data_IF_980536196560
#
_entry.id   IF_980536196560
#
_cell.length_a   1.000
_cell.length_b   1.000
_cell.length_c   1.000
_cell.angle_alpha   90.00
_cell.angle_beta   90.00
_cell.angle_gamma   90.00
#
_symmetry.space_group_name_H-M   'P 1'
#
loop_
_entity.id
_entity.type
_entity.pdbx_description
1 polymer ?
#
# COMPACT_ATOMS: atom_id res chain seq x y z
N UNK A 1 -20.22 -14.86 64.91
CA UNK A 1 -20.83 -15.04 66.24
C UNK A 1 -19.97 -13.80 67.66
N UNK A 2 -20.52 -13.25 67.70
CA UNK A 2 -20.43 -12.01 68.63
C UNK A 2 -20.13 -13.03 69.68
N UNK A 3 -18.61 -13.10 70.52
CA UNK A 3 -18.73 -13.02 72.21
C UNK A 3 -18.01 -12.33 73.03
N UNK A 4 -19.44 -11.80 73.23
CA UNK A 4 -19.69 -10.91 74.34
C UNK A 4 -18.65 -11.50 76.13
N UNK A 5 -17.47 -10.86 76.28
CA UNK A 5 -17.23 -11.20 77.20
C UNK A 5 -17.76 -9.78 77.96
N UNK A 6 -18.46 -9.73 79.28
CA UNK A 6 -18.63 -8.76 79.82
C UNK A 6 -17.85 -8.69 80.92
N UNK A 7 -17.05 -7.40 81.47
CA UNK A 7 -15.94 -7.00 82.31
C UNK A 7 -16.97 -6.15 83.06
N UNK A 8 -16.95 -6.52 84.33
CA UNK A 8 -17.54 -5.62 85.36
C UNK A 8 -16.45 -5.13 86.55
N UNK A 9 -15.64 -3.77 86.18
CA UNK A 9 -14.35 -3.52 87.12
C UNK A 9 -15.20 -2.83 88.33
N UNK A 10 -14.97 -3.43 89.61
CA UNK A 10 -15.51 -2.23 90.45
C UNK A 10 -14.46 -1.89 91.36
N UNK A 11 -14.35 -0.18 90.82
CA UNK A 11 -13.74 0.54 91.69
C UNK A 11 -14.08 1.11 93.06
N UNK A 12 -13.88 0.58 93.86
CA UNK A 12 -14.20 1.60 95.19
C UNK A 12 -13.21 2.69 95.34
N UNK A 13 -13.87 3.51 95.73
CA UNK A 13 -12.59 4.96 95.52
C UNK A 13 -12.01 4.92 97.10
N UNK A 14 -10.81 4.88 97.44
CA UNK A 14 -10.43 5.54 98.39
C UNK A 14 -9.31 6.07 98.62
N UNK A 15 -9.11 7.33 99.37
CA UNK A 15 -8.22 8.60 99.18
C UNK A 15 -7.03 8.29 100.11
N UNK A 16 -5.46 9.56 99.25
CA UNK A 16 -4.57 9.55 99.87
C UNK A 16 -3.25 9.17 101.09
N UNK A 17 -2.25 9.85 100.68
CA UNK A 17 -1.10 9.29 101.38
C UNK A 17 -0.20 9.22 100.74
N UNK A 18 1.18 10.16 101.22
CA UNK A 18 1.68 11.05 100.92
C UNK A 18 2.97 9.81 101.43
N UNK A 19 3.81 9.24 100.17
CA UNK A 19 5.25 8.50 100.38
C UNK A 19 4.41 6.70 100.60
N UNK A 20 5.10 6.06 99.76
CA UNK A 20 4.67 4.54 99.31
C UNK A 20 3.86 4.54 98.31
N UNK A 21 3.83 5.10 97.28
CA UNK A 21 4.20 4.63 95.87
C UNK A 21 3.69 3.25 95.09
N UNK A 22 2.36 2.11 95.85
CA UNK A 22 1.54 1.64 94.92
C UNK A 22 0.33 1.12 95.20
N UNK A 23 -1.02 0.88 94.28
CA UNK A 23 -2.19 0.54 94.06
C UNK A 23 -2.38 -0.81 93.65
N UNK A 24 -2.83 -1.55 94.61
CA UNK A 24 -3.06 -2.83 94.17
C UNK A 24 -4.49 -2.80 93.42
N UNK A 25 -4.96 -3.36 92.12
CA UNK A 25 -5.83 -3.86 91.75
C UNK A 25 -6.26 -4.90 91.29
N UNK A 26 -7.31 -5.84 91.83
CA UNK A 26 -7.43 -6.75 91.54
C UNK A 26 -8.83 -6.99 90.77
N UNK A 27 -8.52 -7.58 89.61
CA UNK A 27 -9.53 -7.72 88.70
C UNK A 27 -10.24 -9.24 88.52
N UNK A 28 -11.23 -9.55 88.60
CA UNK A 28 -11.53 -11.14 88.57
C UNK A 28 -12.48 -11.14 87.33
N UNK A 29 -11.61 -12.14 86.64
CA UNK A 29 -12.30 -12.46 85.58
C UNK A 29 -13.37 -14.10 85.46
N UNK A 30 -14.29 -13.36 85.72
CA UNK A 30 -15.80 -15.43 85.29
C UNK A 30 -15.76 -15.69 83.58
N UNK A 31 -15.11 -16.78 83.49
CA UNK A 31 -15.98 -17.25 82.38
C UNK A 31 -16.72 -17.72 82.24
N UNK A 32 -17.87 -17.65 81.36
CA UNK A 32 -19.50 -18.15 80.91
C UNK A 32 -19.19 -19.95 81.05
N UNK A 33 -18.34 -20.46 81.20
CA UNK A 33 -18.34 -21.83 81.65
C UNK A 33 -17.74 -22.33 83.22
N UNK A 34 -17.70 -21.31 84.13
CA UNK A 34 -17.86 -21.95 85.40
C UNK A 34 -16.33 -22.09 85.89
N UNK A 35 -15.55 -21.02 85.56
CA UNK A 35 -13.71 -20.78 85.83
C UNK A 35 -13.82 -19.47 86.55
N UNK A 36 -13.17 -19.16 87.75
CA UNK A 36 -12.80 -17.70 88.31
C UNK A 36 -11.23 -17.99 87.78
N UNK A 37 -10.50 -16.57 87.66
CA UNK A 37 -8.79 -16.24 87.92
C UNK A 37 -9.01 -14.89 87.97
N UNK A 38 -8.32 -14.89 89.47
CA UNK A 38 -8.14 -13.21 90.00
C UNK A 38 -7.00 -12.68 89.62
N UNK A 39 -6.28 -11.63 88.85
CA UNK A 39 -5.13 -11.14 88.48
C UNK A 39 -5.11 -9.87 89.45
N UNK A 40 -3.60 -9.84 89.97
CA UNK A 40 -3.47 -8.92 90.75
C UNK A 40 -2.01 -8.00 90.11
N UNK A 41 -2.56 -6.77 89.69
CA UNK A 41 -1.76 -5.80 89.06
C UNK A 41 -1.32 -5.07 90.41
N UNK A 42 0.10 -4.51 90.77
CA UNK A 42 1.00 -3.64 91.50
C UNK A 42 0.96 -2.59 90.29
N UNK A 43 0.04 -1.05 90.78
CA UNK A 43 0.26 0.23 89.96
C UNK A 43 1.20 0.90 90.60
N UNK A 44 2.39 1.04 89.69
CA UNK A 44 3.47 2.24 90.11
C UNK A 44 2.93 3.67 90.52
N UNK A 45 3.02 4.75 90.78
CA UNK A 45 2.73 5.78 91.85
C UNK A 45 3.03 6.98 90.66
N UNK A 46 1.39 7.37 89.74
CA UNK A 46 1.46 8.62 89.14
C UNK A 46 0.07 9.11 89.36
N UNK A 47 -0.74 10.39 89.77
CA UNK A 47 -1.41 10.69 89.52
C UNK A 47 -3.04 10.30 89.28
N UNK A 48 -3.93 10.06 90.63
CA UNK A 48 -5.21 9.83 90.82
C UNK A 48 -5.74 11.68 89.98
N UNK A 49 -6.36 11.79 88.88
CA UNK A 49 -6.80 12.68 88.09
C UNK A 49 -8.31 12.84 87.71
N UNK A 50 -9.82 12.86 88.21
CA UNK A 50 -10.88 13.05 88.10
C UNK A 50 -11.16 12.96 86.81
N UNK A 51 -12.76 11.84 86.87
CA UNK A 51 -13.55 11.62 85.79
C UNK A 51 -14.43 12.80 86.03
N UNK A 52 -14.38 14.00 85.68
CA UNK A 52 -15.67 14.65 85.18
C UNK A 52 -14.92 16.24 84.17
N UNK A 53 -14.20 15.89 83.17
CA UNK A 53 -13.70 16.98 82.47
C UNK A 53 -12.98 16.42 81.03
N UNK A 54 -13.69 15.25 80.70
CA UNK A 54 -13.46 14.55 79.76
C UNK A 54 -14.81 14.53 78.59
N UNK A 55 -15.75 14.78 78.94
CA UNK A 55 -17.13 15.19 77.85
C UNK A 55 -17.56 16.63 77.32
N UNK A 56 -17.42 17.54 77.92
CA UNK A 56 -17.78 19.01 77.76
C UNK A 56 -16.73 19.32 76.76
N UNK A 57 -15.55 18.85 76.31
CA UNK A 57 -14.20 19.23 75.51
C UNK A 57 -14.54 18.03 73.68
N UNK A 58 -15.10 16.94 74.09
CA UNK A 58 -15.45 16.76 72.98
C UNK A 58 -17.07 16.39 72.08
N UNK A 59 -17.52 16.73 73.37
CA UNK A 59 -18.86 17.69 72.81
C UNK A 59 -19.41 18.84 71.68
N UNK A 60 -17.89 19.83 72.61
CA UNK A 60 -17.92 20.98 71.98
C UNK A 60 -17.00 20.89 70.72
N UNK A 61 -15.98 20.01 70.57
CA UNK A 61 -15.14 19.38 69.42
C UNK A 61 -16.27 18.84 68.26
N UNK A 62 -17.20 18.14 68.50
CA UNK A 62 -17.88 18.09 67.82
C UNK A 62 -19.19 18.60 67.16
N UNK A 63 -19.66 19.58 67.85
CA UNK A 63 -20.58 20.91 67.48
C UNK A 63 -19.93 21.41 66.81
N UNK A 64 -18.35 21.96 66.82
CA UNK A 64 -17.50 22.83 66.13
C UNK A 64 -17.49 21.71 64.32
N UNK A 65 -17.36 20.64 64.41
CA UNK A 65 -16.96 19.70 63.63
C UNK A 65 -18.61 19.64 62.54
N UNK A 66 -19.46 19.56 63.51
CA UNK A 66 -21.13 19.77 62.82
C UNK A 66 -21.33 20.99 62.17
N UNK A 67 -20.58 22.31 62.63
CA UNK A 67 -21.20 23.49 61.74
C UNK A 67 -20.21 23.72 61.27
N UNK A 68 -18.77 22.72 61.00
CA UNK A 68 -18.18 23.12 59.61
C UNK A 68 -19.00 22.33 58.75
N UNK A 69 -19.68 21.16 59.08
CA UNK A 69 -20.13 20.31 57.95
C UNK A 69 -21.32 21.01 57.33
N UNK A 70 -21.93 21.51 58.25
CA UNK A 70 -23.41 22.33 57.85
C UNK A 70 -22.98 23.13 56.55
N UNK A 71 -21.90 24.26 57.53
CA UNK A 71 -21.52 25.35 56.02
C UNK A 71 -20.81 24.62 54.45
N UNK A 72 -20.11 23.86 54.93
CA UNK A 72 -19.70 22.99 53.67
C UNK A 72 -20.80 22.26 53.10
N UNK A 73 -21.56 22.04 53.36
CA UNK A 73 -23.20 21.45 52.73
C UNK A 73 -23.68 22.79 52.08
N UNK A 74 -23.91 23.76 52.74
CA UNK A 74 -24.52 25.05 52.26
C UNK A 74 -23.55 25.26 50.72
N UNK A 75 -22.20 25.64 50.97
CA UNK A 75 -21.51 25.87 49.78
C UNK A 75 -21.27 24.80 48.86
N UNK A 76 -21.81 23.05 49.10
CA UNK A 76 -21.76 22.34 48.21
C UNK A 76 -23.26 22.77 47.44
N UNK A 77 -24.24 22.92 48.21
CA UNK A 77 -25.60 23.35 47.80
C UNK A 77 -25.64 24.51 46.97
N UNK A 78 -24.96 25.61 47.11
CA UNK A 78 -24.72 26.63 46.32
C UNK A 78 -24.39 26.49 45.09
N UNK A 79 -22.85 25.72 44.97
CA UNK A 79 -21.77 25.12 43.72
C UNK A 79 -23.25 24.21 43.44
N UNK A 80 -23.54 23.54 43.79
CA UNK A 80 -24.61 22.63 42.60
C UNK A 80 -25.96 23.46 42.00
N UNK A 81 -26.17 24.05 42.39
CA UNK A 81 -27.71 25.67 41.99
C UNK A 81 -26.31 26.21 41.27
N UNK A 82 -25.60 26.96 41.38
CA UNK A 82 -24.56 27.12 39.93
C UNK A 82 -24.22 26.50 38.94
N UNK A 83 -24.31 25.10 39.01
CA UNK A 83 -23.67 24.01 38.23
C UNK A 83 -25.41 23.73 37.10
N UNK A 84 -26.62 24.28 38.03
CA UNK A 84 -27.81 23.77 37.63
C UNK A 84 -27.72 25.16 36.42
N UNK A 85 -27.46 25.86 37.09
CA UNK A 85 -28.18 27.08 36.21
C UNK A 85 -27.36 27.36 34.78
N UNK A 86 -25.55 26.74 34.98
CA UNK A 86 -24.57 26.62 33.91
C UNK A 86 -25.34 25.94 32.83
N UNK A 87 -26.06 24.42 33.46
CA UNK A 87 -26.65 23.60 32.58
C UNK A 87 -27.51 24.32 31.69
N UNK A 88 -28.89 24.79 31.88
CA UNK A 88 -29.88 25.43 31.74
C UNK A 88 -29.18 26.19 30.37
N UNK A 89 -28.48 27.47 30.89
CA UNK A 89 -27.67 28.10 29.85
C UNK A 89 -27.27 27.55 28.49
N UNK A 90 -26.63 26.09 28.94
CA UNK A 90 -25.75 25.38 28.13
C UNK A 90 -26.95 24.61 26.94
N UNK A 91 -27.77 24.45 28.04
CA UNK A 91 -29.01 23.43 27.17
C UNK A 91 -29.80 24.61 26.38
N UNK A 92 -30.10 26.09 26.58
CA UNK A 92 -30.49 26.97 25.35
C UNK A 92 -29.60 27.08 24.20
N UNK A 93 -28.55 27.26 24.54
CA UNK A 93 -27.18 27.36 23.66
C UNK A 93 -27.34 26.12 22.71
N UNK A 94 -27.26 25.06 23.28
CA UNK A 94 -28.04 23.80 22.09
C UNK A 94 -28.83 24.05 21.27
N UNK A 95 -29.82 23.98 22.09
CA UNK A 95 -30.98 24.46 21.48
C UNK A 95 -30.98 25.56 20.04
N UNK A 96 -30.20 26.18 20.52
CA UNK A 96 -30.18 27.63 19.49
C UNK A 96 -28.95 27.52 18.29
N UNK A 97 -28.20 26.15 18.67
CA UNK A 97 -27.47 25.79 17.71
C UNK A 97 -27.83 24.74 16.31
N UNK A 98 -29.03 23.97 17.22
CA UNK A 98 -30.07 23.11 16.68
C UNK A 98 -30.78 23.57 15.69
N UNK A 99 -31.47 24.82 15.85
CA UNK A 99 -31.77 25.63 14.79
C UNK A 99 -31.28 26.42 13.87
N UNK A 100 -29.95 26.45 14.39
CA UNK A 100 -29.48 26.98 13.11
C UNK A 100 -29.10 25.58 12.36
N UNK A 101 -28.77 24.90 12.48
CA UNK A 101 -28.53 23.30 12.00
C UNK A 101 -29.81 23.22 11.08
N UNK A 102 -30.77 23.17 11.39
CA UNK A 102 -31.91 22.90 10.51
C UNK A 102 -32.09 24.35 9.74
N UNK A 103 -32.15 24.90 10.08
CA UNK A 103 -32.20 26.54 9.13
C UNK A 103 -31.28 25.69 7.79
N UNK A 104 -29.55 25.71 8.39
CA UNK A 104 -28.87 25.26 7.38
C UNK A 104 -28.88 23.88 6.25
N UNK A 105 -29.65 22.98 7.02
CA UNK A 105 -30.42 22.05 5.94
C UNK A 105 -30.98 21.97 5.44
N UNK A 106 -31.88 23.07 5.47
CA UNK A 106 -33.00 23.44 4.62
C UNK A 106 -32.43 24.41 3.39
N UNK A 107 -31.24 25.30 3.89
CA UNK A 107 -30.53 25.72 2.31
C UNK A 107 -30.02 24.65 1.47
N UNK A 108 -28.93 23.70 2.09
CA UNK A 108 -28.55 22.96 1.70
C UNK A 108 -29.56 21.75 0.69
N UNK A 109 -30.61 21.41 1.26
CA UNK A 109 -31.51 20.85 -0.01
C UNK A 109 -32.06 21.29 -0.87
N UNK A 110 -32.26 23.09 -0.81
CA UNK A 110 -32.06 23.92 -1.75
C UNK A 110 -31.56 24.17 -3.01
N UNK A 111 -30.00 23.99 -2.60
CA UNK A 111 -28.85 23.85 -3.42
C UNK A 111 -28.88 22.84 -3.65
N UNK A 112 -29.35 21.97 -2.91
CA UNK A 112 -28.99 20.55 -4.26
C UNK A 112 -29.85 19.99 -5.25
N UNK A 113 -31.26 20.93 -5.11
CA UNK A 113 -32.16 21.02 -6.26
C UNK A 113 -31.53 21.44 -7.25
N UNK A 114 -31.58 22.71 -6.64
CA UNK A 114 -30.57 23.86 -8.25
C UNK A 114 -29.26 22.85 -8.72
N UNK A 115 -28.85 22.01 -7.89
CA UNK A 115 -27.26 21.35 -8.55
C UNK A 115 -27.99 20.21 -9.55
N UNK A 116 -28.89 19.42 -9.27
CA UNK A 116 -29.58 18.94 -9.88
C UNK A 116 -30.39 19.27 -11.17
N UNK A 117 -30.82 20.20 -10.75
CA UNK A 117 -31.76 21.25 -12.52
C UNK A 117 -30.33 21.35 -13.12
N UNK A 118 -29.22 21.97 -12.50
CA UNK A 118 -28.08 22.59 -13.57
C UNK A 118 -27.22 21.62 -13.90
N UNK A 119 -27.37 20.06 -13.41
CA UNK A 119 -27.01 19.15 -13.87
C UNK A 119 -28.02 17.90 -14.91
N UNK A 120 -28.89 18.10 -14.81
CA UNK A 120 -30.01 17.63 -15.93
C UNK A 120 -29.92 18.60 -16.95
N UNK A 121 -29.71 20.01 -16.92
CA UNK A 121 -29.36 21.03 -18.49
C UNK A 121 -27.66 20.73 -19.01
N UNK A 122 -27.04 20.78 -17.91
CA UNK A 122 -25.67 20.12 -18.43
C UNK A 122 -25.71 18.80 -19.11
N UNK A 123 -26.17 17.80 -18.71
CA UNK A 123 -26.61 16.49 -19.54
C UNK A 123 -27.23 16.81 -20.56
N UNK A 124 -28.30 17.46 -20.82
CA UNK A 124 -28.77 17.70 -22.13
C UNK A 124 -28.27 18.95 -22.71
N UNK A 125 -27.36 19.97 -22.60
CA UNK A 125 -26.33 20.32 -23.43
C UNK A 125 -25.10 19.04 -24.14
N UNK A 126 -24.49 18.45 -23.13
CA UNK A 126 -23.80 16.97 -23.46
C UNK A 126 -24.40 15.99 -24.47
N UNK A 127 -25.63 16.06 -24.68
CA UNK A 127 -26.24 15.25 -25.41
C UNK A 127 -26.37 16.16 -27.10
N UNK A 128 -26.64 17.47 -26.91
CA UNK A 128 -26.55 17.91 -27.56
C UNK A 128 -25.19 18.18 -28.67
N UNK A 129 -24.55 18.63 -27.83
CA UNK A 129 -22.88 18.46 -28.37
C UNK A 129 -22.30 17.28 -29.03
N UNK A 130 -22.60 15.81 -28.44
CA UNK A 130 -22.26 14.53 -29.13
C UNK A 130 -22.98 14.81 -30.44
N UNK A 131 -24.70 15.23 -30.85
CA UNK A 131 -25.45 15.34 -31.82
C UNK A 131 -24.41 15.99 -32.89
N UNK A 132 -24.14 17.09 -32.42
CA UNK A 132 -23.11 17.80 -33.29
C UNK A 132 -21.52 18.03 -33.50
N UNK A 133 -21.20 17.32 -32.86
CA UNK A 133 -20.07 16.12 -32.91
C UNK A 133 -20.21 15.28 -34.07
N UNK A 134 -20.94 14.39 -33.97
CA UNK A 134 -21.28 13.19 -34.81
C UNK A 134 -21.74 13.72 -36.63
N UNK A 135 -22.36 15.07 -36.68
CA UNK A 135 -23.08 15.90 -37.33
C UNK A 135 -21.59 16.46 -38.03
N UNK A 136 -20.57 16.93 -37.36
CA UNK A 136 -19.53 17.73 -37.91
C UNK A 136 -18.71 16.84 -38.54
N UNK A 137 -18.44 15.69 -37.50
CA UNK A 137 -17.34 14.38 -37.66
C UNK A 137 -17.94 13.38 -39.27
N UNK A 138 -19.14 13.75 -40.02
CA UNK A 138 -19.48 13.46 -40.97
C UNK A 138 -18.76 14.33 -42.21
N UNK A 139 -19.34 15.65 -41.77
CA UNK A 139 -19.42 16.51 -42.32
C UNK A 139 -17.57 16.78 -43.17
N UNK A 140 -16.89 16.68 -42.08
CA UNK A 140 -15.41 16.71 -42.44
C UNK A 140 -14.61 15.46 -42.99
N UNK A 141 -15.32 13.86 -43.07
CA UNK A 141 -15.16 13.19 -43.86
C UNK A 141 -15.28 13.11 -45.36
N UNK A 142 -16.13 13.74 -45.68
CA UNK A 142 -16.68 13.66 -46.54
C UNK A 142 -16.35 15.26 -47.78
N UNK A 143 -15.69 16.19 -47.17
CA UNK A 143 -15.07 16.91 -48.38
C UNK A 143 -13.62 16.97 -48.80
N UNK A 144 -13.65 15.15 -48.84
CA UNK A 144 -12.13 14.67 -49.06
C UNK A 144 -11.40 14.13 -48.26
N UNK A 145 -10.54 13.16 -48.73
CA UNK A 145 -9.61 12.62 -48.21
C UNK A 145 -8.37 13.61 -47.90
N UNK A 146 -8.20 14.85 -47.42
CA UNK A 146 -6.80 15.39 -46.87
C UNK A 146 -7.88 16.23 -45.32
N UNK A 147 -7.14 15.28 -44.37
CA UNK A 147 -7.29 16.25 -43.12
C UNK A 147 -5.80 16.62 -42.43
N UNK A 148 -4.81 17.47 -43.00
CA UNK A 148 -3.97 17.61 -42.65
C UNK A 148 -3.17 17.90 -41.25
N UNK A 149 -2.79 17.75 -40.86
CA UNK A 149 -2.32 17.09 -39.47
C UNK A 149 -2.69 16.36 -38.37
N UNK A 150 -3.41 15.15 -38.79
CA UNK A 150 -3.90 14.28 -38.20
C UNK A 150 -2.69 13.15 -38.25
N UNK A 151 -2.06 12.36 -36.97
CA UNK A 151 -1.46 11.94 -36.99
C UNK A 151 -1.05 10.23 -37.49
N UNK A 152 -2.59 9.72 -37.28
CA UNK A 152 -2.73 8.11 -37.81
C UNK A 152 -4.01 7.81 -37.92
N UNK A 153 -4.11 6.83 -38.55
CA UNK A 153 -5.55 6.28 -38.64
C UNK A 153 -6.39 6.09 -37.57
N UNK A 154 -6.24 5.76 -36.65
CA UNK A 154 -6.85 5.93 -35.21
C UNK A 154 -7.19 7.18 -34.95
N UNK A 155 -6.66 8.29 -35.57
CA UNK A 155 -7.11 9.51 -34.77
C UNK A 155 -8.30 9.81 -36.40
N UNK A 156 -7.71 9.72 -36.93
CA UNK A 156 -8.91 9.41 -38.35
C UNK A 156 -10.34 9.19 -37.61
N UNK A 157 -10.35 8.11 -37.24
CA UNK A 157 -11.78 7.17 -36.76
C UNK A 157 -11.90 7.20 -35.38
N UNK A 158 -11.27 8.06 -34.64
CA UNK A 158 -11.55 9.22 -33.30
C UNK A 158 -12.32 10.65 -34.11
N UNK A 159 -11.57 10.95 -34.82
CA UNK A 159 -12.61 11.94 -35.61
C UNK A 159 -13.93 11.50 -36.68
N UNK A 160 -14.35 10.14 -36.18
CA UNK A 160 -15.47 9.46 -37.32
C UNK A 160 -15.30 9.19 -38.07
N UNK A 161 -14.60 9.23 -38.94
CA UNK A 161 -13.98 8.82 -40.47
C UNK A 161 -14.12 7.47 -40.55
N UNK A 162 -14.83 6.31 -41.10
CA UNK A 162 -15.51 5.57 -41.31
C UNK A 162 -15.22 4.94 -42.61
N UNK A 163 -14.88 5.38 -43.90
CA UNK A 163 -14.68 5.48 -45.37
C UNK A 163 -13.40 4.87 -45.21
N UNK A 164 -12.82 3.56 -46.09
CA UNK A 164 -11.82 3.05 -45.92
C UNK A 164 -10.92 3.91 -47.39
N UNK A 165 -9.58 4.09 -47.06
CA UNK A 165 -9.34 4.47 -48.69
C UNK A 165 -7.89 5.31 -48.18
N UNK A 166 -7.51 6.19 -48.73
CA UNK A 166 -6.41 6.60 -48.39
C UNK A 166 -6.20 8.69 -47.74
N UNK A 167 -5.39 8.43 -46.93
CA UNK A 167 -5.75 9.62 -46.01
C UNK A 167 -4.08 10.64 -46.02
N UNK A 168 -4.40 11.51 -46.69
CA UNK A 168 -3.22 12.63 -46.09
C UNK A 168 -3.31 12.82 -44.39
N UNK A 169 -2.08 12.23 -43.78
CA UNK A 169 -1.56 12.44 -42.01
C UNK A 169 -1.00 13.61 -42.09
N UNK A 170 0.09 13.96 -43.11
CA UNK A 170 1.06 15.15 -43.03
C UNK A 170 0.99 16.11 -44.27
N UNK A 171 1.88 16.65 -44.58
CA UNK A 171 1.67 17.56 -45.39
C UNK A 171 3.68 16.87 -46.45
N UNK A 172 4.56 16.12 -45.14
CA UNK A 172 5.69 15.40 -45.81
C UNK A 172 5.75 13.63 -45.65
N UNK A 173 4.53 13.14 -45.81
CA UNK A 173 4.32 11.95 -45.82
C UNK A 173 3.27 11.42 -46.74
N UNK A 174 3.57 10.48 -47.65
CA UNK A 174 3.03 9.55 -48.57
C UNK A 174 1.85 9.58 -47.74
N UNK A 175 0.51 9.24 -48.74
CA UNK A 175 -0.77 9.04 -48.22
C UNK A 175 -1.01 7.62 -47.37
N UNK A 176 -1.62 7.54 -46.11
CA UNK A 176 -1.31 6.69 -45.46
C UNK A 176 -3.29 5.52 -45.81
N UNK A 177 -2.72 4.57 -46.39
CA UNK A 177 -4.13 3.84 -46.26
C UNK A 177 -4.98 3.71 -45.19
N UNK A 178 -5.91 3.65 -44.63
CA UNK A 178 -6.70 3.88 -43.29
C UNK A 178 -8.07 2.71 -43.70
N UNK A 179 -7.78 1.15 -43.40
CA UNK A 179 -8.90 0.29 -43.48
C UNK A 179 -9.32 0.45 -42.44
N UNK A 180 -10.65 1.09 -42.43
CA UNK A 180 -11.48 1.10 -41.32
C UNK A 180 -13.01 0.10 -41.95
N UNK A 181 -12.69 -0.58 -42.01
CA UNK A 181 -13.49 -1.82 -42.60
C UNK A 181 -13.29 -3.21 -41.36
N UNK A 182 -11.75 -2.96 -40.95
CA UNK A 182 -11.54 -3.72 -40.09
C UNK A 182 -11.66 -2.78 -38.48
N UNK A 183 -11.78 -2.05 -38.33
CA UNK A 183 -12.30 -1.09 -37.11
C UNK A 183 -13.46 -1.27 -36.93
N UNK A 184 -14.17 -2.47 -36.68
CA UNK A 184 -15.90 -3.29 -36.48
C UNK A 184 -15.51 -2.92 -35.19
N UNK A 185 -14.94 -2.41 -34.27
CA UNK A 185 -15.17 -2.59 -32.71
C UNK A 185 -15.25 -1.04 -32.40
N UNK A 186 -16.03 -0.78 -31.65
CA UNK A 186 -16.16 1.12 -30.91
C UNK A 186 -15.03 0.90 -30.03
N UNK A 187 -14.85 2.03 -29.69
CA UNK A 187 -13.62 2.07 -28.75
C UNK A 187 -13.40 1.22 -28.03
N UNK A 188 -14.79 0.93 -27.07
CA UNK A 188 -15.08 0.42 -25.27
C UNK A 188 -14.78 -1.69 -25.86
N UNK A 189 -14.72 -1.71 -26.97
CA UNK A 189 -14.87 -3.26 -28.07
C UNK A 189 -13.19 -3.42 -28.38
N UNK A 190 -12.27 -3.13 -28.09
CA UNK A 190 -10.74 -3.48 -28.21
C UNK A 190 -10.41 -4.33 -27.53
N UNK A 191 -9.67 -5.43 -27.34
CA UNK A 191 -9.70 -6.31 -26.36
C UNK A 191 -8.27 -5.81 -25.75
N UNK A 192 -8.33 -6.09 -24.19
CA UNK A 192 -6.77 -5.98 -23.58
C UNK A 192 -5.85 -6.15 -23.73
N UNK A 193 -5.65 -7.54 -24.18
CA UNK A 193 -5.00 -8.56 -24.13
C UNK A 193 -5.12 -9.87 -25.06
N UNK A 194 -4.12 -10.31 -25.42
CA UNK A 194 -4.58 -11.67 -26.32
C UNK A 194 -5.31 -12.58 -25.65
N UNK A 195 -4.63 -12.95 -24.40
CA UNK A 195 -5.62 -13.55 -23.27
C UNK A 195 -7.41 -13.01 -22.81
N UNK A 196 -6.99 -11.98 -23.06
CA UNK A 196 -8.88 -11.61 -23.06
C UNK A 196 -9.47 -11.50 -24.55
N UNK A 197 -9.09 -11.78 -25.75
CA UNK A 197 -9.68 -12.43 -26.95
C UNK A 197 -9.35 -13.59 -26.69
N UNK A 198 -8.79 -14.70 -26.10
CA UNK A 198 -9.08 -15.89 -26.54
C UNK A 198 -10.52 -16.93 -26.17
N UNK A 199 -10.61 -17.61 -27.31
CA UNK A 199 -11.68 -18.15 -27.12
C UNK A 199 -11.34 -19.79 -28.25
N UNK A 200 -11.77 -20.90 -28.04
CA UNK A 200 -11.88 -21.85 -28.86
C UNK A 200 -11.72 -21.67 -30.33
N UNK A 201 -11.26 -22.11 -31.37
CA UNK A 201 -11.00 -21.80 -32.79
C UNK A 201 -10.25 -20.32 -33.03
N UNK A 202 -9.73 -19.44 -31.78
CA UNK A 202 -8.79 -18.26 -32.41
C UNK A 202 -7.58 -18.89 -32.91
N UNK A 203 -6.71 -18.16 -33.91
CA UNK A 203 -5.89 -18.77 -34.80
C UNK A 203 -4.79 -17.54 -34.26
N UNK A 204 -3.46 -18.06 -34.23
CA UNK A 204 -2.42 -17.27 -34.10
C UNK A 204 -2.16 -16.17 -35.28
N UNK A 205 -1.85 -14.73 -34.73
CA UNK A 205 -1.87 -14.25 -35.58
C UNK A 205 -1.42 -12.53 -34.95
N UNK A 206 -1.21 -11.04 -35.93
CA UNK A 206 -1.64 -10.19 -35.48
C UNK A 206 -3.10 -10.05 -35.00
N UNK A 207 -3.09 -9.13 -33.80
CA UNK A 207 -4.17 -8.32 -33.62
C UNK A 207 -4.05 -6.68 -32.59
N UNK A 208 -4.84 -6.20 -32.82
CA UNK A 208 -4.81 -4.90 -32.24
C UNK A 208 -5.43 -4.87 -30.87
N UNK A 209 -4.50 -4.90 -29.69
CA UNK A 209 -4.94 -4.70 -28.80
C UNK A 209 -5.10 -2.92 -27.55
N UNK A 210 -5.58 -3.00 -26.54
CA UNK A 210 -5.46 -1.93 -25.84
C UNK A 210 -5.49 -2.20 -24.36
N UNK A 211 -4.51 -2.24 -23.84
CA UNK A 211 -3.94 -2.81 -22.37
C UNK A 211 -5.12 -2.05 -21.40
N UNK A 212 -4.42 -0.40 -21.28
CA UNK A 212 -5.14 0.46 -20.47
C UNK A 212 -6.73 0.41 -20.99
N UNK A 213 -7.20 0.58 -22.02
CA UNK A 213 -8.36 0.60 -21.93
C UNK A 213 -8.59 1.91 -22.88
N UNK A 214 -9.72 1.94 -23.94
CA UNK A 214 -10.37 3.19 -24.28
C UNK A 214 -9.83 4.37 -23.70
N UNK A 215 -9.64 5.44 -24.52
CA UNK A 215 -9.45 6.92 -24.35
C UNK A 215 -8.68 7.05 -23.05
N UNK A 216 -7.71 5.85 -22.39
CA UNK A 216 -6.83 6.39 -21.48
C UNK A 216 -5.23 6.18 -21.94
N UNK A 217 -4.51 6.62 -21.87
CA UNK A 217 -2.84 6.60 -21.46
C UNK A 217 -2.54 6.41 -22.93
N UNK A 218 -2.21 5.05 -23.39
CA UNK A 218 -1.10 4.55 -24.66
C UNK A 218 -2.14 4.52 -25.44
N UNK A 219 -2.10 4.85 -26.84
CA UNK A 219 -2.29 4.01 -28.42
C UNK A 219 -2.73 2.76 -28.37
N UNK A 220 -4.25 2.26 -28.37
CA UNK A 220 -3.83 1.01 -29.16
C UNK A 220 -2.99 0.43 -30.34
N UNK A 221 -2.67 -0.81 -30.40
CA UNK A 221 -1.35 -1.14 -31.04
C UNK A 221 -1.68 -2.66 -31.29
N UNK A 222 -0.50 -3.15 -32.31
CA UNK A 222 -0.95 -4.36 -33.11
C UNK A 222 -0.22 -5.30 -32.01
N UNK A 223 -0.26 -6.73 -31.89
CA UNK A 223 0.66 -7.40 -30.83
C UNK A 223 0.11 -8.55 -31.94
N UNK A 224 1.44 -9.84 -32.19
CA UNK A 224 0.87 -11.17 -32.01
C UNK A 224 0.66 -11.96 -31.08
N UNK A 225 -0.53 -12.51 -30.97
CA UNK A 225 -1.51 -13.29 -30.65
C UNK A 225 -0.85 -14.31 -30.85
N UNK A 226 0.02 -15.54 -29.94
CA UNK A 226 0.04 -16.72 -29.93
C UNK A 226 -0.88 -17.64 -29.21
N UNK A 227 -1.65 -18.48 -29.30
CA UNK A 227 -2.62 -19.56 -28.92
C UNK A 227 -1.72 -21.23 -29.10
N UNK A 228 -0.37 -21.16 -29.18
CA UNK A 228 0.26 -22.50 -29.61
C UNK A 228 1.04 -21.95 -28.54
N UNK A 229 1.19 -21.63 -27.83
CA UNK A 229 2.48 -21.22 -26.97
C UNK A 229 2.17 -22.01 -25.28
N UNK A 230 0.48 -21.36 -24.98
CA UNK A 230 -0.02 -22.09 -23.93
C UNK A 230 -1.36 -22.15 -23.97
N UNK A 231 -1.76 -23.77 -23.85
CA UNK A 231 -3.03 -24.43 -24.14
C UNK A 231 -3.95 -23.62 -23.47
N UNK A 232 -5.15 -23.16 -23.67
CA UNK A 232 -6.11 -22.45 -23.38
C UNK A 232 -6.18 -20.62 -23.27
N UNK A 233 -5.20 -20.18 -23.58
CA UNK A 233 -4.80 -18.79 -23.96
C UNK A 233 -4.18 -18.44 -24.82
N UNK A 234 -4.68 -17.09 -25.59
CA UNK A 234 -3.69 -16.17 -25.81
C UNK A 234 -2.70 -15.73 -25.26
N UNK A 235 -1.28 -15.72 -25.72
CA UNK A 235 -0.05 -15.37 -25.50
C UNK A 235 0.18 -14.17 -25.92
N UNK A 236 0.09 -12.86 -25.58
CA UNK A 236 0.59 -11.68 -26.18
C UNK A 236 2.14 -12.04 -26.58
N UNK A 237 2.94 -11.60 -27.47
CA UNK A 237 4.29 -11.57 -28.12
C UNK A 237 4.48 -10.59 -28.31
N UNK A 238 5.55 -9.60 -28.44
CA UNK A 238 6.64 -8.51 -28.48
C UNK A 238 7.47 -8.77 -29.28
N UNK A 239 7.89 -8.40 -30.43
CA UNK A 239 9.35 -8.42 -30.77
C UNK A 239 10.19 -7.24 -30.85
N UNK A 240 11.09 -7.50 -31.40
CA UNK A 240 12.37 -6.44 -31.09
C UNK A 240 13.94 -6.85 -31.89
N UNK A 241 14.67 -5.68 -31.95
CA UNK A 241 15.63 -6.24 -33.14
C UNK A 241 16.94 -6.39 -32.35
N UNK A 242 17.02 -7.32 -31.52
CA UNK A 242 17.89 -7.87 -30.96
C UNK A 242 17.56 -9.70 -30.32
N UNK A 243 16.75 -9.86 -31.64
CA UNK A 243 16.72 -11.54 -31.00
C UNK A 243 17.86 -12.52 -31.40
N UNK A 244 18.75 -12.26 -32.41
CA UNK A 244 19.78 -12.63 -33.07
C UNK A 244 21.03 -13.19 -31.70
N UNK A 245 20.98 -14.37 -31.77
CA UNK A 245 22.78 -14.84 -30.82
C UNK A 245 23.88 -13.38 -31.89
N UNK A 246 24.07 -12.98 -30.98
CA UNK A 246 24.86 -11.67 -31.52
C UNK A 246 25.96 -11.77 -30.83
N UNK A 247 27.11 -11.60 -31.44
CA UNK A 247 28.71 -11.79 -31.16
C UNK A 247 29.28 -10.50 -30.22
N UNK A 248 29.71 -10.67 -29.02
CA UNK A 248 30.48 -9.44 -28.27
C UNK A 248 32.15 -9.98 -28.44
N UNK A 249 32.49 -9.21 -29.37
CA UNK A 249 34.30 -9.17 -30.00
C UNK A 249 35.06 -8.67 -28.56
N UNK A 250 36.13 -9.19 -28.59
CA UNK A 250 37.64 -8.35 -27.25
C UNK A 250 37.10 -6.89 -27.36
N UNK A 251 37.81 -6.08 -26.79
CA UNK A 251 38.09 -4.66 -26.70
C UNK A 251 36.95 -3.88 -25.78
N UNK A 252 36.33 -4.50 -24.88
CA UNK A 252 35.23 -3.84 -24.06
C UNK A 252 35.66 -4.04 -22.33
N UNK A 253 36.84 -3.68 -22.36
CA UNK A 253 37.92 -4.03 -20.90
C UNK A 253 36.70 -3.71 -19.45
N UNK A 254 36.22 -2.24 -19.59
CA UNK A 254 35.44 -1.82 -18.39
C UNK A 254 34.28 -2.85 -18.55
N UNK A 255 33.87 -2.64 -17.26
CA UNK A 255 31.95 -3.04 -16.81
C UNK A 255 31.43 -2.62 -17.42
N UNK A 256 30.46 -3.25 -18.53
CA UNK A 256 28.81 -2.86 -19.33
C UNK A 256 29.77 -1.75 -20.64
N UNK A 257 30.52 -1.86 -21.19
CA UNK A 257 31.65 -1.09 -22.43
C UNK A 257 30.76 -1.27 -23.38
N UNK A 258 30.40 -2.84 -23.67
CA UNK A 258 29.32 -3.40 -24.43
C UNK A 258 28.14 -2.68 -24.20
N UNK A 259 27.42 -1.98 -25.15
CA UNK A 259 25.80 -1.63 -25.09
C UNK A 259 25.26 -2.37 -26.11
N UNK A 260 23.95 -2.78 -25.82
CA UNK A 260 23.37 -3.02 -27.11
C UNK A 260 22.23 -2.90 -26.39
N UNK A 261 21.48 -1.27 -27.03
CA UNK A 261 19.90 -1.20 -27.09
C UNK A 261 19.08 -1.66 -27.91
N UNK A 262 18.27 -2.02 -27.24
CA UNK A 262 16.81 -3.06 -27.39
C UNK A 262 15.76 -1.98 -27.77
N UNK A 263 14.81 -2.40 -29.29
CA UNK A 263 14.36 -1.63 -29.85
C UNK A 263 12.87 -2.59 -29.81
N UNK A 264 12.10 -1.87 -29.46
CA UNK A 264 10.40 -3.24 -29.36
C UNK A 264 10.54 -2.60 -30.91
N UNK A 265 8.98 -3.69 -30.95
CA UNK A 265 7.61 -3.06 -32.18
C UNK A 265 6.68 -2.44 -31.31
N UNK A 266 7.00 -2.09 -30.31
CA UNK A 266 5.93 -1.48 -29.64
C UNK A 266 6.42 -0.82 -28.69
N UNK A 267 6.12 0.73 -28.22
CA UNK A 267 6.64 1.86 -27.34
C UNK A 267 6.70 1.24 -26.06
N UNK A 268 7.70 1.50 -25.25
CA UNK A 268 7.49 0.90 -24.02
C UNK A 268 6.54 1.17 -23.41
N UNK A 269 6.16 2.44 -22.96
CA UNK A 269 4.87 2.51 -22.18
C UNK A 269 3.59 1.94 -22.63
N UNK A 270 3.31 0.96 -24.27
CA UNK A 270 2.58 0.51 -24.11
C UNK A 270 3.03 -0.79 -23.51
N UNK A 271 4.15 -1.43 -23.74
CA UNK A 271 4.68 -2.63 -23.26
C UNK A 271 4.47 -2.57 -21.58
N UNK A 272 4.21 -1.60 -20.54
CA UNK A 272 4.02 -1.01 -19.95
C UNK A 272 3.08 -1.39 -19.45
N UNK A 273 1.79 -0.99 -19.89
CA UNK A 273 0.56 -1.01 -20.03
C UNK A 273 -0.12 -2.39 -20.23
N UNK A 274 0.38 -3.04 -20.82
CA UNK A 274 0.42 -4.83 -21.41
C UNK A 274 0.92 -5.62 -20.10
N UNK A 275 1.80 -5.30 -19.91
CA UNK A 275 2.98 -5.83 -18.31
C UNK A 275 1.97 -5.62 -17.21
N UNK A 276 1.44 -4.30 -17.15
CA UNK A 276 0.50 -4.15 -15.90
C UNK A 276 -0.92 -4.96 -15.61
N UNK A 277 -1.34 -5.02 -17.10
CA UNK A 277 -2.35 -5.49 -17.09
C UNK A 277 -2.50 -7.65 -17.30
N UNK A 278 -1.72 -7.86 -17.41
CA UNK A 278 -1.04 -9.09 -17.95
C UNK A 278 -1.07 -9.69 -16.05
N UNK A 279 -1.77 -10.92 -16.20
CA UNK A 279 -1.48 -12.22 -14.76
C UNK A 279 -0.02 -12.40 -15.01
N UNK A 280 1.21 -13.22 -15.76
CA UNK A 280 2.93 -13.08 -15.95
C UNK A 280 2.97 -12.32 -17.06
N UNK A 281 4.42 -12.05 -17.14
CA UNK A 281 5.06 -11.64 -18.24
C UNK A 281 6.87 -12.46 -18.25
N UNK A 282 7.37 -13.07 -19.19
CA UNK A 282 8.36 -13.61 -19.12
C UNK A 282 9.20 -12.90 -20.13
N UNK A 283 10.87 -13.11 -20.33
CA UNK A 283 11.44 -12.25 -21.17
C UNK A 283 12.68 -13.51 -21.16
N UNK A 284 13.41 -13.96 -22.44
CA UNK A 284 14.21 -14.99 -22.09
C UNK A 284 15.86 -14.64 -21.96
N UNK A 285 16.63 -14.67 -21.49
CA UNK A 285 17.95 -14.13 -21.73
C UNK A 285 18.88 -14.96 -21.41
N UNK A 286 19.97 -14.83 -22.18
CA UNK A 286 21.43 -15.98 -22.59
C UNK A 286 22.20 -15.26 -22.62
N UNK A 287 23.54 -15.08 -21.68
CA UNK A 287 25.01 -14.94 -22.05
C UNK A 287 25.82 -16.12 -22.41
N UNK A 288 26.32 -16.18 -23.46
CA UNK A 288 27.58 -17.36 -23.98
C UNK A 288 28.92 -16.58 -23.38
N UNK A 289 30.04 -17.14 -22.59
CA UNK A 289 31.37 -16.28 -21.63
C UNK A 289 32.41 -17.60 -22.55
N UNK A 290 33.39 -16.78 -22.79
CA UNK A 290 34.65 -17.13 -23.19
C UNK A 290 36.21 -16.40 -22.50
N UNK A 291 36.51 -16.96 -21.32
CA UNK A 291 36.88 -15.87 -20.34
C UNK A 291 36.83 -14.59 -20.24
N UNK A 292 35.28 -14.40 -19.85
CA UNK A 292 35.03 -13.10 -19.57
C UNK A 292 33.22 -13.38 -18.53
N UNK A 293 33.12 -12.54 -17.50
CA UNK A 293 32.49 -12.91 -16.23
C UNK A 293 31.27 -11.95 -16.40
N UNK A 294 30.21 -12.66 -15.53
CA UNK A 294 29.12 -11.65 -15.10
C UNK A 294 29.40 -10.67 -14.38
N UNK A 295 30.20 -11.43 -13.06
CA UNK A 295 30.45 -10.78 -11.96
C UNK A 295 31.54 -11.35 -11.84
N UNK A 296 32.27 -10.33 -10.89
CA UNK A 296 33.73 -10.45 -10.11
C UNK A 296 34.43 -10.86 -9.05
N UNK A 297 33.32 -11.08 -8.40
CA UNK A 297 32.74 -11.15 -6.78
C UNK A 297 32.47 -10.11 -6.25
N UNK A 298 33.39 -8.63 -6.58
CA UNK A 298 32.62 -7.78 -5.21
C UNK A 298 32.13 -6.50 -6.67
N UNK A 299 32.14 -6.65 -7.96
CA UNK A 299 31.43 -6.05 -8.87
C UNK A 299 30.54 -6.69 -10.04
N UNK A 300 29.63 -6.01 -10.54
CA UNK A 300 28.93 -6.85 -11.83
C UNK A 300 29.54 -5.87 -12.69
N UNK A 301 29.91 -6.87 -14.21
CA UNK A 301 30.91 -6.60 -14.98
C UNK A 301 30.25 -6.78 -16.32
N UNK A 302 28.85 -7.58 -16.21
CA UNK A 302 27.85 -7.90 -17.01
C UNK A 302 26.22 -7.62 -16.59
N UNK A 303 25.36 -6.59 -17.09
CA UNK A 303 24.04 -7.08 -16.72
C UNK A 303 22.90 -6.24 -17.72
N UNK A 304 21.71 -6.67 -17.30
CA UNK A 304 20.63 -6.32 -18.31
C UNK A 304 19.79 -4.58 -17.90
N UNK A 305 19.39 -4.19 -18.68
CA UNK A 305 18.80 -2.74 -17.84
C UNK A 305 17.70 -2.86 -18.19
N UNK A 306 16.82 -2.47 -16.53
CA UNK A 306 15.48 -2.48 -16.67
C UNK A 306 14.92 -1.48 -17.51
N UNK A 307 13.09 -1.17 -17.48
CA UNK A 307 12.16 -0.32 -18.43
C UNK A 307 12.71 1.07 -17.55
N UNK A 308 12.87 1.18 -16.79
CA UNK A 308 13.17 2.49 -15.88
C UNK A 308 14.90 2.89 -15.62
N UNK A 309 15.41 2.16 -16.30
CA UNK A 309 17.14 2.35 -16.83
C UNK A 309 18.24 2.00 -15.70
N UNK A 310 17.21 0.89 -14.75
CA UNK A 310 18.33 0.15 -13.54
C UNK A 310 19.00 -0.42 -14.03
N UNK A 311 20.11 -0.93 -13.49
CA UNK A 311 20.91 -1.98 -13.52
C UNK A 311 20.64 -3.43 -12.80
N UNK A 312 20.29 -4.27 -13.43
CA UNK A 312 19.22 -5.83 -12.93
C UNK A 312 20.60 -6.06 -12.23
N UNK A 313 20.51 -6.87 -10.64
CA UNK A 313 21.28 -7.52 -10.06
C UNK A 313 20.97 -9.25 -9.60
N UNK A 314 20.18 -9.67 -11.04
CA UNK A 314 20.42 -10.75 -11.08
C UNK A 314 20.06 -11.52 -12.70
N UNK A 315 20.44 -12.50 -13.24
CA UNK A 315 20.13 -13.32 -14.38
C UNK A 315 19.10 -13.71 -14.85
N UNK A 316 18.89 -14.88 -15.67
CA UNK A 316 17.59 -15.46 -16.47
C UNK A 316 17.84 -16.63 -15.48
N UNK A 317 16.72 -16.92 -15.03
CA UNK A 317 16.03 -17.87 -13.94
C UNK A 317 16.67 -17.60 -12.64
N UNK A 318 17.02 -16.40 -12.02
CA UNK A 318 17.74 -15.78 -10.72
C UNK A 318 16.18 -14.96 -10.24
N UNK A 319 16.41 -14.74 -8.66
CA UNK A 319 15.54 -14.18 -8.40
C UNK A 319 15.95 -12.44 -8.33
N UNK A 320 15.33 -11.83 -8.26
CA UNK A 320 15.53 -10.36 -8.10
C UNK A 320 16.58 -9.83 -6.70
N UNK A 321 17.60 -9.69 -7.10
CA UNK A 321 18.46 -8.96 -5.57
C UNK A 321 19.68 -10.25 -5.37
N UNK A 322 19.21 -11.18 -5.45
CA UNK A 322 20.32 -12.72 -5.33
C UNK A 322 21.66 -12.50 -5.87
N UNK A 323 21.90 -11.37 -7.00
CA UNK A 323 22.74 -11.43 -7.91
C UNK A 323 23.60 -13.00 -8.16
N UNK A 324 22.31 -13.90 -8.17
CA UNK A 324 23.08 -15.04 -9.43
C UNK A 324 22.48 -15.42 -10.84
N UNK A 325 22.69 -16.18 -11.08
CA UNK A 325 21.71 -17.22 -12.54
C UNK A 325 21.46 -18.02 -11.91
N UNK A 326 20.58 -18.96 -12.91
CA UNK A 326 19.80 -20.06 -12.78
C UNK A 326 20.43 -20.73 -11.63
N UNK A 327 21.91 -21.29 -12.44
CA UNK A 327 22.34 -22.30 -11.48
C UNK A 327 22.74 -22.29 -10.14
N UNK A 328 23.11 -20.88 -9.82
CA UNK A 328 23.69 -20.42 -8.44
C UNK A 328 22.14 -20.29 -7.54
N UNK A 329 21.24 -20.02 -8.25
CA UNK A 329 20.21 -20.44 -7.08
C UNK A 329 19.68 -22.22 -6.81
N UNK A 330 20.08 -22.97 -7.73
CA UNK A 330 20.22 -24.27 -7.63
C UNK A 330 21.41 -24.82 -6.88
N UNK A 331 22.68 -24.57 -7.01
CA UNK A 331 23.73 -24.81 -6.47
C UNK A 331 24.27 -25.49 -7.80
N UNK A 332 24.02 -25.59 -8.92
CA UNK A 332 24.31 -26.25 -10.14
C UNK A 332 25.56 -25.77 -10.83
N UNK A 333 25.84 -24.77 -10.76
CA UNK A 333 27.19 -24.26 -11.61
C UNK A 333 28.53 -25.01 -11.30
N UNK A 334 29.07 -24.84 -12.80
CA UNK A 334 30.05 -25.72 -12.67
C UNK A 334 31.14 -25.70 -12.29
N UNK A 335 31.97 -26.48 -11.42
CA UNK A 335 33.67 -26.05 -11.07
C UNK A 335 33.15 -25.83 -9.76
N UNK A 336 31.88 -25.80 -8.70
CA UNK A 336 31.48 -25.18 -7.49
C UNK A 336 31.29 -23.37 -7.62
N UNK A 337 31.28 -23.19 -9.00
CA UNK A 337 31.18 -21.78 -8.87
C UNK A 337 29.40 -21.07 -7.87
N UNK A 338 29.63 -20.30 -6.92
CA UNK A 338 28.78 -20.12 -6.57
C UNK A 338 27.45 -19.40 -6.95
N UNK A 339 27.42 -18.00 -7.87
CA UNK A 339 26.46 -17.32 -8.64
C UNK A 339 26.42 -17.97 -10.02
N UNK A 340 27.38 -17.94 -11.42
CA UNK A 340 27.53 -18.10 -12.25
C UNK A 340 28.35 -18.30 -12.88
N UNK A 341 27.51 -19.77 -13.59
CA UNK A 341 28.62 -20.31 -14.87
C UNK A 341 29.49 -20.05 -15.21
N UNK A 342 29.57 -18.51 -16.07
CA UNK A 342 30.10 -17.30 -16.25
C UNK A 342 31.54 -16.94 -15.51
N UNK A 343 30.91 -17.01 -14.64
CA UNK A 343 31.74 -16.41 -13.22
C UNK A 343 33.20 -16.90 -12.92
N UNK A 344 33.58 -17.95 -13.99
CA UNK A 344 34.27 -19.13 -13.98
C UNK A 344 35.64 -18.33 -14.58
N UNK A 345 35.56 -17.74 -15.39
CA UNK A 345 36.73 -16.79 -16.16
C UNK A 345 37.89 -17.54 -16.57
N UNK A 346 37.34 -19.07 -17.31
CA UNK A 346 38.38 -20.27 -17.91
C UNK A 346 37.98 -19.58 -19.31
N UNK A 347 39.12 -20.32 -20.49
CA UNK A 347 39.07 -20.45 -21.81
C UNK A 347 38.04 -21.64 -22.60
N UNK A 348 36.90 -21.81 -21.37
CA UNK A 348 35.72 -22.73 -21.51
C UNK A 348 34.66 -21.99 -22.08
N UNK A 349 34.11 -22.33 -23.20
CA UNK A 349 32.67 -21.83 -23.29
C UNK A 349 31.36 -22.30 -22.25
N UNK A 350 30.86 -21.02 -21.81
CA UNK A 350 29.95 -21.30 -21.00
C UNK A 350 29.01 -20.32 -21.17
N UNK A 351 27.55 -20.70 -20.72
CA UNK A 351 26.18 -19.53 -20.57
C UNK A 351 25.39 -19.82 -19.52
N UNK A 352 24.82 -18.79 -19.08
CA UNK A 352 23.79 -18.71 -18.08
C UNK A 352 23.04 -17.96 -18.94
N UNK A 353 21.88 -18.73 -18.37
CA UNK A 353 20.45 -18.66 -19.68
C UNK A 353 19.02 -18.61 -18.37
N UNK A 354 17.83 -18.27 -19.11
CA UNK A 354 16.83 -18.35 -18.62
C UNK A 354 15.54 -17.10 -18.61
N UNK A 355 14.43 -17.52 -18.08
CA UNK A 355 13.77 -16.37 -17.91
C UNK A 355 13.52 -15.69 -16.91
N UNK A 356 13.74 -14.14 -17.21
CA UNK A 356 13.34 -13.04 -16.43
C UNK A 356 11.92 -13.09 -16.52
N UNK A 357 11.15 -13.07 -15.26
CA UNK A 357 9.75 -13.05 -14.83
C UNK A 357 9.15 -11.84 -14.02
N UNK A 358 10.20 -11.25 -13.24
CA UNK A 358 9.57 -9.96 -12.63
C UNK A 358 9.09 -9.15 -13.72
N UNK A 359 7.73 -9.14 -13.32
CA UNK A 359 7.18 -8.18 -14.06
C UNK A 359 7.52 -6.71 -13.85
N UNK A 360 8.32 -6.09 -13.05
CA UNK A 360 8.39 -4.33 -12.42
C UNK A 360 9.65 -4.02 -13.05
N UNK A 361 10.85 -5.11 -13.40
CA UNK A 361 11.63 -4.74 -14.35
C UNK A 361 11.41 -4.82 -15.81
N UNK A 362 11.11 -5.52 -16.17
CA UNK A 362 10.45 -5.76 -17.31
C UNK A 362 9.81 -4.60 -18.22
N UNK A 363 10.04 -4.50 -19.57
CA UNK A 363 10.86 -5.20 -20.31
C UNK A 363 12.51 -4.78 -20.23
N UNK A 364 13.26 -5.92 -20.98
CA UNK A 364 15.21 -5.60 -20.98
C UNK A 364 14.79 -4.68 -21.91
N UNK A 365 15.54 -3.03 -21.57
CA UNK A 365 15.76 -2.10 -22.49
C UNK A 365 17.24 -1.84 -23.11
N UNK A 366 18.54 -2.60 -22.51
CA UNK A 366 19.49 -2.54 -22.97
C UNK A 366 20.25 -3.79 -22.29
N UNK A 367 21.21 -4.25 -22.89
CA UNK A 367 22.47 -5.23 -22.86
C UNK A 367 23.88 -4.56 -22.80
N UNK A 368 24.28 -4.83 -21.44
CA UNK A 368 25.71 -4.55 -20.94
C UNK A 368 26.22 -5.38 -20.19
N UNK A 369 27.72 -5.23 -21.37
CA UNK A 369 28.74 -6.35 -20.97
C UNK A 369 29.80 -5.62 -21.06
N UNK A 370 30.96 -6.72 -20.47
CA UNK A 370 32.11 -6.14 -20.11
C UNK A 370 33.10 -7.09 -19.70
N UNK A 371 34.64 -6.56 -18.99
CA UNK A 371 35.57 -7.95 -19.18
C UNK A 371 35.82 -8.51 -20.23
N UNK A 372 35.93 -7.92 -21.28
CA UNK A 372 36.14 -8.12 -22.82
C UNK A 372 38.01 -8.13 -23.21
N UNK A 373 38.77 -7.39 -22.12
CA UNK A 373 40.00 -6.91 -22.40
C UNK A 373 40.80 -7.86 -23.00
N UNK A 374 40.91 -9.36 -22.54
CA UNK A 374 41.99 -10.42 -22.89
C UNK A 374 41.73 -10.71 -24.59
N UNK A 375 42.80 -10.71 -24.95
CA UNK A 375 42.76 -11.23 -26.32
C UNK A 375 42.45 -12.32 -26.89
N UNK A 376 41.80 -13.02 -26.07
CA UNK A 376 40.98 -14.19 -26.56
C UNK A 376 39.54 -14.27 -25.79
N UNK A 377 39.28 -13.10 -25.15
CA UNK A 377 38.26 -12.51 -24.26
C UNK A 377 37.13 -12.91 -25.45
N UNK A 378 36.00 -13.56 -25.42
CA UNK A 378 34.85 -13.28 -26.37
C UNK A 378 33.65 -13.70 -25.76
N UNK A 379 31.98 -12.95 -26.31
CA UNK A 379 30.86 -13.43 -25.86
C UNK A 379 30.19 -13.91 -26.77
N UNK A 380 28.75 -14.38 -26.54
CA UNK A 380 27.34 -14.07 -27.22
C UNK A 380 26.20 -13.68 -26.54
N UNK A 381 25.43 -12.80 -27.01
CA UNK A 381 24.35 -12.56 -25.82
C UNK A 381 23.02 -12.84 -27.11
N UNK A 382 21.95 -13.45 -26.44
CA UNK A 382 20.43 -13.58 -27.05
C UNK A 382 19.66 -13.07 -25.81
N UNK A 383 18.49 -12.46 -26.62
CA UNK A 383 17.66 -11.90 -26.05
C UNK A 383 16.21 -12.07 -26.42
N UNK A 384 15.10 -12.99 -26.01
CA UNK A 384 14.22 -13.76 -26.10
C UNK A 384 12.81 -12.73 -26.44
N UNK A 385 11.84 -12.78 -27.35
CA UNK A 385 10.77 -11.82 -27.48
C UNK A 385 10.14 -11.55 -26.29
N UNK A 386 9.27 -10.75 -25.44
CA UNK A 386 8.61 -10.60 -24.56
C UNK A 386 7.15 -11.25 -24.89
N UNK A 387 6.71 -12.18 -23.95
CA UNK A 387 5.83 -12.90 -23.68
C UNK A 387 4.90 -12.48 -22.57
N UNK A 388 3.94 -12.56 -22.52
CA UNK A 388 2.45 -11.77 -21.43
C UNK A 388 0.95 -12.53 -21.72
N UNK A 389 0.68 -13.34 -20.64
CA UNK A 389 -0.70 -13.68 -20.52
C UNK A 389 -1.61 -13.30 -19.17
#
# INVERSE_FOLDING_TARGET
MNHLVSLVVLLAGAHVGSAQSTQEVSAQCRYSTGGQRAYTFVLPPSSVQDCSAGSEQEVSELREIVQQLATKAQQQETKMQQQQDKVQELETKAQQQEDKVRQLETKVQQQERKVQQQEAEVQLLQTKVQVLETKILVDKCAEGHRLPGVPSCYHLWKLGCRQSGSYVVSSNVSDVYCDFQNFTTFPGDIPRTCSSLYHPGMASGEYLIDPDGPETGVEPFSVYCDVDLEPGKGVTVISHDSEARTHVRNGYAGAGTYMRDVTYSASVDQIRALIYVSQTCKQFIKYECFHTMINTGDTDVAWWVTWDGRMADYWGGATPGSGNCACGEEGTCDNGQPRCNCDNDDYNWRSDEGFLTHKSDLPVTQLRLGNTAGHLANGYHHLGKLRCS
#
